data_IF_379886187274
#
_entry.id   IF_379886187274
#
_cell.length_a   1.000
_cell.length_b   1.000
_cell.length_c   1.000
_cell.angle_alpha   90.00
_cell.angle_beta   90.00
_cell.angle_gamma   90.00
#
_symmetry.space_group_name_H-M   'P 1'
#
loop_
_entity.id
_entity.type
_entity.pdbx_description
1 polymer ?
#
# COMPACT_ATOMS: atom_id res chain seq x y z
N UNK A 1 42.74 -41.99 -31.18
CA UNK A 1 41.79 -41.83 -31.17
C UNK A 1 41.04 -40.22 -32.26
N UNK A 2 40.84 -39.99 -33.40
CA UNK A 2 40.68 -39.38 -34.25
C UNK A 2 38.72 -38.88 -33.78
N UNK A 3 38.96 -37.68 -33.63
CA UNK A 3 37.41 -37.31 -33.59
C UNK A 3 36.86 -36.99 -34.99
N UNK A 4 35.78 -37.24 -35.13
CA UNK A 4 35.52 -37.11 -36.92
C UNK A 4 34.90 -35.18 -36.74
N UNK A 5 35.36 -34.93 -37.76
CA UNK A 5 35.00 -33.09 -37.73
C UNK A 5 33.98 -32.43 -37.66
N UNK A 6 32.89 -33.57 -38.07
CA UNK A 6 31.67 -33.11 -37.73
C UNK A 6 31.08 -33.48 -36.27
N UNK A 7 31.72 -34.01 -35.37
CA UNK A 7 31.33 -33.99 -34.10
C UNK A 7 31.80 -32.04 -33.38
N UNK A 8 33.00 -32.06 -33.69
CA UNK A 8 33.35 -30.88 -33.11
C UNK A 8 32.43 -29.92 -33.82
N UNK A 9 32.02 -29.74 -35.17
CA UNK A 9 30.65 -29.05 -35.50
C UNK A 9 29.30 -29.04 -34.60
N UNK A 10 29.28 -30.04 -34.27
CA UNK A 10 28.20 -30.48 -33.54
C UNK A 10 28.25 -29.76 -31.93
N UNK A 11 29.19 -29.88 -31.97
CA UNK A 11 29.45 -29.35 -30.25
C UNK A 11 29.71 -27.97 -30.22
N UNK A 12 30.28 -27.00 -31.20
CA UNK A 12 30.17 -25.89 -31.20
C UNK A 12 28.73 -24.88 -31.54
N UNK A 13 28.13 -25.44 -32.55
CA UNK A 13 27.07 -25.37 -32.65
C UNK A 13 25.83 -25.35 -31.08
N UNK A 14 25.64 -26.42 -30.30
CA UNK A 14 25.41 -26.90 -29.01
C UNK A 14 25.47 -25.71 -27.86
N UNK A 15 26.78 -25.29 -27.91
CA UNK A 15 27.44 -24.19 -26.79
C UNK A 15 27.27 -22.83 -27.45
N UNK A 16 27.07 -22.62 -28.73
CA UNK A 16 26.59 -21.27 -29.26
C UNK A 16 24.84 -21.17 -29.04
N UNK A 17 23.92 -22.54 -29.12
CA UNK A 17 22.80 -22.09 -28.35
C UNK A 17 22.73 -22.01 -27.61
N UNK A 18 23.45 -22.47 -26.40
CA UNK A 18 23.23 -22.55 -25.10
C UNK A 18 23.44 -21.15 -24.38
N UNK A 19 24.77 -20.61 -24.84
CA UNK A 19 25.16 -18.82 -24.94
C UNK A 19 23.81 -17.98 -24.85
N UNK A 20 23.44 -18.20 -25.99
CA UNK A 20 22.11 -17.07 -27.17
C UNK A 20 21.42 -17.38 -25.52
N UNK A 21 20.67 -18.87 -25.64
CA UNK A 21 19.82 -19.20 -24.99
C UNK A 21 19.80 -18.14 -23.48
N UNK A 22 21.02 -18.35 -22.55
CA UNK A 22 21.42 -18.20 -21.50
C UNK A 22 21.05 -16.48 -21.57
N UNK A 23 21.20 -15.66 -22.57
CA UNK A 23 21.06 -13.91 -22.54
C UNK A 23 19.67 -13.69 -22.69
N UNK A 24 18.44 -14.54 -23.22
CA UNK A 24 17.52 -14.21 -23.44
C UNK A 24 17.15 -14.49 -22.24
N UNK A 25 17.26 -15.51 -21.09
CA UNK A 25 16.71 -15.58 -20.16
C UNK A 25 17.08 -14.29 -18.98
N UNK A 26 18.19 -13.88 -19.05
CA UNK A 26 19.20 -13.01 -18.06
C UNK A 26 17.93 -11.52 -18.47
N UNK A 27 17.77 -11.46 -19.84
CA UNK A 27 16.82 -10.27 -20.18
C UNK A 27 15.33 -10.37 -19.56
N UNK A 28 15.02 -11.56 -19.41
CA UNK A 28 13.38 -11.70 -19.18
C UNK A 28 13.26 -11.58 -17.59
N UNK A 29 14.35 -12.05 -16.76
CA UNK A 29 14.56 -11.74 -15.33
C UNK A 29 14.34 -10.30 -15.29
N UNK A 30 15.66 -9.80 -15.43
CA UNK A 30 15.36 -8.52 -15.32
C UNK A 30 14.13 -7.69 -15.56
N UNK A 31 13.56 -8.11 -16.95
CA UNK A 31 12.17 -7.39 -16.61
C UNK A 31 10.98 -7.24 -15.49
N UNK A 32 10.96 -8.95 -15.33
CA UNK A 32 9.98 -9.21 -14.30
C UNK A 32 10.42 -8.66 -12.97
N UNK A 33 12.03 -8.68 -12.59
CA UNK A 33 12.40 -7.88 -11.39
C UNK A 33 12.09 -5.88 -11.62
N UNK A 34 12.33 -5.56 -12.23
CA UNK A 34 11.29 -4.46 -12.58
C UNK A 34 10.08 -4.05 -12.80
N UNK A 35 9.61 -5.25 -13.17
CA UNK A 35 8.20 -4.76 -12.71
C UNK A 35 7.45 -5.02 -11.56
N UNK A 36 8.28 -5.98 -10.69
CA UNK A 36 7.51 -6.15 -9.43
C UNK A 36 7.98 -4.89 -8.48
N UNK A 37 9.49 -4.46 -8.99
CA UNK A 37 9.38 -3.58 -7.97
C UNK A 37 8.55 -2.24 -8.05
N UNK A 38 8.01 -1.68 -9.39
CA UNK A 38 7.28 -1.04 -10.03
C UNK A 38 5.90 -0.92 -9.19
N UNK A 39 4.97 -2.16 -9.32
CA UNK A 39 3.98 -2.10 -8.81
C UNK A 39 4.28 -2.08 -6.97
N UNK A 40 4.97 -2.45 -6.39
CA UNK A 40 4.95 -2.33 -4.97
C UNK A 40 5.30 -0.61 -4.53
N UNK A 41 5.80 -0.17 -5.47
CA UNK A 41 5.99 1.68 -5.70
C UNK A 41 4.36 2.26 -6.25
N UNK A 42 3.61 1.52 -6.65
CA UNK A 42 2.69 1.87 -7.31
C UNK A 42 1.05 1.52 -6.33
N UNK A 43 1.11 0.53 -4.99
CA UNK A 43 0.76 0.07 -4.26
C UNK A 43 0.83 0.93 -3.14
N UNK A 44 1.84 1.79 -2.95
CA UNK A 44 2.47 2.43 -1.81
C UNK A 44 1.75 4.13 -1.98
N UNK A 45 1.92 4.49 -3.17
CA UNK A 45 1.19 5.50 -3.66
C UNK A 45 -0.04 5.89 -3.89
N UNK A 46 -0.78 4.95 -3.86
CA UNK A 46 -2.30 4.33 -3.65
C UNK A 46 -3.02 4.23 -2.44
N UNK A 47 -2.01 3.74 -1.61
CA UNK A 47 -2.41 3.46 -0.42
C UNK A 47 -2.16 4.35 0.53
N UNK A 48 -2.02 5.94 0.07
CA UNK A 48 -1.87 7.43 1.57
C UNK A 48 -2.84 7.59 2.43
N UNK A 49 -2.70 7.47 3.38
CA UNK A 49 -4.03 8.19 3.79
C UNK A 49 -3.96 9.08 4.82
N UNK A 50 -2.28 10.17 4.99
CA UNK A 50 -2.14 10.99 5.42
C UNK A 50 -0.74 10.70 6.56
N UNK A 51 -0.14 11.73 7.23
CA UNK A 51 1.20 11.60 8.04
C UNK A 51 0.64 11.15 9.48
N UNK A 52 -1.53 11.00 9.89
CA UNK A 52 -2.05 11.10 10.81
C UNK A 52 -2.57 9.47 10.38
N UNK A 53 -2.13 8.39 9.63
CA UNK A 53 -2.82 7.25 9.24
C UNK A 53 -1.57 6.40 10.37
N UNK A 54 -1.80 4.96 10.86
CA UNK A 54 -1.31 4.12 11.22
C UNK A 54 -1.30 3.07 10.07
N UNK A 55 -2.23 2.88 9.45
CA UNK A 55 -2.49 1.41 8.46
C UNK A 55 -3.34 2.03 7.24
N UNK A 56 -3.20 1.78 6.11
CA UNK A 56 -3.97 2.04 5.27
C UNK A 56 -4.29 0.31 4.47
N UNK A 57 -5.38 -0.03 3.75
CA UNK A 57 -5.82 -1.26 3.22
C UNK A 57 -7.09 -0.63 2.56
N UNK A 58 -7.33 -1.55 1.30
CA UNK A 58 -8.43 -1.46 0.44
C UNK A 58 -9.16 -2.55 0.76
N UNK A 59 -10.61 -2.46 0.77
CA UNK A 59 -11.85 -3.31 1.24
C UNK A 59 -12.61 -2.84 0.28
N UNK A 60 -13.11 -3.96 -0.40
CA UNK A 60 -13.76 -3.48 -1.75
C UNK A 60 -13.78 -2.65 -2.62
N UNK A 61 -12.41 -2.21 -2.90
CA UNK A 61 -12.37 -0.99 -3.86
C UNK A 61 -12.04 0.29 -2.78
N UNK A 62 -12.47 0.19 -2.34
CA UNK A 62 -12.83 1.45 -0.98
C UNK A 62 -11.63 1.81 0.05
N UNK A 63 -10.96 2.87 -0.29
CA UNK A 63 -9.46 2.86 0.66
C UNK A 63 -9.99 3.10 1.95
N UNK A 64 -9.63 2.52 3.18
CA UNK A 64 -9.63 2.09 4.59
C UNK A 64 -8.09 2.82 5.33
N UNK A 65 -8.69 4.00 5.88
CA UNK A 65 -7.30 4.24 6.89
C UNK A 65 -8.09 3.90 8.57
N UNK A 66 -6.67 3.25 8.89
CA UNK A 66 -6.48 3.52 10.50
C UNK A 66 -5.92 4.53 10.74
N UNK A 67 -6.12 5.48 11.91
CA UNK A 67 -5.83 6.62 11.71
C UNK A 67 -5.15 7.09 13.54
N UNK A 68 -4.46 7.86 14.03
CA UNK A 68 -4.12 7.92 15.36
C UNK A 68 -5.14 8.16 16.19
N UNK A 69 -4.97 8.25 17.08
CA UNK A 69 -5.94 9.03 18.34
C UNK A 69 -5.81 10.20 18.13
N UNK A 70 -7.41 10.94 17.93
CA UNK A 70 -7.62 12.15 17.73
C UNK A 70 -7.78 12.32 16.62
N UNK A 71 -7.68 11.38 15.43
CA UNK A 71 -7.47 11.51 13.89
C UNK A 71 -9.26 10.47 13.85
N UNK A 72 -9.68 10.64 12.72
CA UNK A 72 -11.39 10.18 11.77
C UNK A 72 -10.30 10.15 9.93
N UNK A 73 -11.01 9.23 9.76
CA UNK A 73 -10.90 8.98 8.57
C UNK A 73 -12.18 9.52 7.59
N UNK A 74 -12.17 10.88 7.24
CA UNK A 74 -12.59 11.60 6.16
C UNK A 74 -12.29 11.80 4.67
N UNK A 75 -13.09 11.14 3.54
CA UNK A 75 -12.88 10.54 2.73
C UNK A 75 -11.91 9.58 2.67
N UNK A 76 -10.63 10.12 1.91
CA UNK A 76 -9.51 9.37 1.52
C UNK A 76 -8.14 9.29 2.98
N UNK A 77 -8.76 10.28 3.86
CA UNK A 77 -7.11 10.75 4.52
C UNK A 77 -7.63 11.14 5.89
N UNK A 78 -6.74 10.59 6.95
CA UNK A 78 -6.76 10.79 8.54
C UNK A 78 -7.22 12.88 9.09
N UNK A 79 -8.25 12.66 9.74
CA UNK A 79 -8.51 14.31 9.44
C UNK A 79 -8.49 14.02 11.03
N UNK A 80 -8.43 15.38 11.60
CA UNK A 80 -8.09 15.68 12.75
C UNK A 80 -9.79 15.67 13.48
N UNK A 81 -9.90 15.15 14.65
CA UNK A 81 -11.47 14.65 15.09
C UNK A 81 -11.10 14.35 16.46
N UNK A 82 -10.43 15.32 17.31
CA UNK A 82 -10.21 15.34 18.86
C UNK A 82 -11.88 15.56 19.29
N UNK A 83 -11.88 15.14 20.13
CA UNK A 83 -13.52 15.35 21.18
C UNK A 83 -13.47 15.92 22.58
N UNK A 84 -11.75 15.63 22.96
CA UNK A 84 -11.35 16.11 24.38
C UNK A 84 -11.43 14.87 25.23
N UNK A 85 -11.10 14.75 26.42
CA UNK A 85 -11.11 13.78 27.00
C UNK A 85 -11.86 12.66 27.26
N UNK A 86 -13.16 13.37 27.45
CA UNK A 86 -14.76 12.90 27.39
C UNK A 86 -15.31 12.30 26.05
N UNK A 87 -14.52 12.33 24.96
CA UNK A 87 -14.99 11.78 23.48
C UNK A 87 -13.88 10.65 23.18
N UNK A 88 -13.64 9.70 23.46
CA UNK A 88 -12.96 8.41 23.69
C UNK A 88 -13.19 8.32 21.87
N UNK A 89 -14.11 8.31 21.07
CA UNK A 89 -14.59 8.06 19.73
C UNK A 89 -15.05 9.71 18.86
N UNK A 90 -14.92 9.78 18.08
CA UNK A 90 -15.25 10.71 16.84
C UNK A 90 -15.26 9.95 15.84
N UNK A 91 -16.41 10.76 14.67
CA UNK A 91 -16.27 10.16 13.61
C UNK A 91 -17.11 11.90 12.49
N UNK A 92 -16.82 11.93 11.19
CA UNK A 92 -17.19 13.16 10.34
C UNK A 92 -19.00 12.35 9.70
N UNK A 93 -19.56 13.35 9.59
CA UNK A 93 -20.90 12.86 8.99
C UNK A 93 -20.94 12.81 7.57
N UNK A 94 -21.85 12.73 6.41
CA UNK A 94 -21.52 13.18 5.17
C UNK A 94 -20.88 14.44 4.71
N UNK A 95 -21.39 15.72 5.31
CA UNK A 95 -21.20 17.00 5.43
C UNK A 95 -19.94 17.60 5.65
N UNK A 96 -19.33 15.64 6.83
CA UNK A 96 -17.72 16.98 6.97
C UNK A 96 -18.10 17.26 8.61
N UNK A 97 -19.03 17.79 9.13
CA UNK A 97 -19.48 18.20 10.50
C UNK A 97 -18.57 16.51 11.16
N UNK A 98 -18.13 17.44 12.59
CA UNK A 98 -17.24 16.27 13.57
C UNK A 98 -18.75 16.02 14.38
N UNK A 99 -18.75 14.42 14.57
CA UNK A 99 -19.65 13.93 15.77
C UNK A 99 -18.81 13.42 16.70
N UNK A 100 -18.93 13.06 17.85
CA UNK A 100 -18.44 13.00 18.96
C UNK A 100 -19.67 12.11 20.07
N UNK A 101 -18.63 10.62 19.89
CA UNK A 101 -19.38 9.68 20.93
C UNK A 101 -18.79 10.44 22.52
N UNK A 102 -19.88 11.11 23.53
CA UNK A 102 -18.90 11.84 24.46
C UNK A 102 -19.35 10.06 25.63
N UNK A 103 -18.50 10.53 26.79
CA UNK A 103 -19.03 9.14 28.13
C UNK A 103 -19.99 9.98 28.81
N UNK A 104 -21.12 8.70 29.51
CA UNK A 104 -21.88 9.41 30.31
C UNK A 104 -21.51 10.27 31.38
N UNK A 105 -22.48 11.00 31.00
CA UNK A 105 -22.38 12.20 31.70
C UNK A 105 -21.98 13.55 30.90
N UNK A 106 -21.52 13.84 29.53
CA UNK A 106 -21.41 14.28 28.86
C UNK A 106 -22.24 14.36 27.79
N UNK A 107 -21.62 15.98 26.92
CA UNK A 107 -22.93 16.31 25.94
C UNK A 107 -21.74 16.87 24.71
N UNK A 108 -22.39 16.91 23.73
CA UNK A 108 -21.71 17.68 22.93
C UNK A 108 -22.04 18.63 22.51
N UNK A 109 -20.91 19.70 22.82
CA UNK A 109 -21.16 21.14 22.58
C UNK A 109 -19.74 21.35 21.79
N UNK A 110 -20.25 22.10 20.32
CA UNK A 110 -19.16 23.02 20.01
C UNK A 110 -18.30 21.59 19.62
N UNK A 111 -18.27 20.42 18.93
CA UNK A 111 -17.40 19.77 18.54
C UNK A 111 -16.18 19.05 20.08
N UNK A 112 -16.77 19.07 21.29
CA UNK A 112 -16.42 18.82 22.06
C UNK A 112 -17.39 18.06 23.26
N UNK A 113 -16.56 17.26 23.95
CA UNK A 113 -17.39 16.71 25.09
C UNK A 113 -17.30 17.42 26.47
N UNK A 114 -18.34 17.96 26.72
CA UNK A 114 -18.21 19.22 27.70
C UNK A 114 -19.23 18.55 29.14
N UNK A 115 -19.21 18.85 30.16
CA UNK A 115 -19.89 18.05 31.04
C UNK A 115 -21.54 18.34 30.94
N UNK A 116 -22.48 17.88 31.51
CA UNK A 116 -23.68 18.33 31.55
C UNK A 116 -24.60 18.87 32.52
#
# INVERSE_FOLDING_TARGET
>A
MWVPERIVFVLVMFVCITSALETEVSQYENIRNSTESILENFNETECFCGENSIQCFFRKDIKKCICKHGFAQFNETCRECGCGRHGPTCTFDNDGNKKCVCNFGFGESRGKCVGK
#
